data_IF_089265687315
#
_entry.id   IF_089265687315
#
_cell.length_a   1.000
_cell.length_b   1.000
_cell.length_c   1.000
_cell.angle_alpha   90.00
_cell.angle_beta   90.00
_cell.angle_gamma   90.00
#
_symmetry.space_group_name_H-M   'P 1'
#
loop_
_entity.id
_entity.type
_entity.pdbx_description
1 polymer ?
#
# COMPACT_ATOMS: atom_id res chain seq x y z
N UNK A 1 -3.37 7.28 6.27
CA UNK A 1 -3.31 8.30 6.90
C UNK A 1 -1.95 7.86 7.65
N UNK A 2 -2.05 6.99 8.95
CA UNK A 2 -1.07 6.10 9.77
C UNK A 2 0.12 5.72 9.43
N UNK A 3 -0.12 5.08 7.93
CA UNK A 3 1.29 4.57 7.17
C UNK A 3 2.28 6.02 6.89
N UNK A 4 1.95 7.39 6.25
CA UNK A 4 2.36 8.23 5.96
C UNK A 4 2.79 8.83 7.76
N UNK A 5 1.83 8.54 8.63
CA UNK A 5 2.73 9.37 9.96
C UNK A 5 3.88 8.63 10.50
N UNK A 6 3.58 6.96 10.25
CA UNK A 6 4.79 6.34 10.91
C UNK A 6 6.03 6.69 9.88
N UNK A 7 6.21 7.01 8.59
CA UNK A 7 7.09 7.32 7.55
C UNK A 7 7.77 8.29 8.24
N UNK A 8 6.80 9.39 8.16
CA UNK A 8 7.39 10.85 9.21
C UNK A 8 8.17 10.49 10.69
N UNK A 9 7.70 9.69 11.22
CA UNK A 9 7.63 9.72 12.29
C UNK A 9 9.52 8.76 12.63
N UNK A 10 9.32 7.89 11.54
CA UNK A 10 10.50 7.33 11.42
C UNK A 10 11.51 8.12 10.70
N UNK A 11 11.91 9.06 10.30
CA UNK A 11 12.85 9.99 9.85
C UNK A 11 14.07 10.25 10.99
N UNK A 12 15.15 9.99 10.58
CA UNK A 12 16.22 10.62 11.36
C UNK A 12 16.54 12.25 11.61
N UNK A 13 15.50 12.82 11.05
CA UNK A 13 15.69 14.30 11.10
C UNK A 13 14.10 14.70 11.08
N UNK A 14 13.90 15.74 11.88
CA UNK A 14 12.73 16.56 11.93
C UNK A 14 12.47 17.38 10.61
N UNK A 15 11.48 17.07 9.71
CA UNK A 15 11.58 18.24 8.57
C UNK A 15 10.68 19.53 8.93
N UNK A 16 11.23 20.45 8.52
CA UNK A 16 10.06 21.59 8.88
C UNK A 16 8.48 21.77 7.67
N UNK A 17 8.76 21.05 7.19
CA UNK A 17 7.18 20.94 5.83
C UNK A 17 7.50 19.53 5.34
N UNK A 18 5.78 18.51 5.32
CA UNK A 18 5.89 17.05 4.57
C UNK A 18 4.90 17.87 3.29
N UNK A 19 5.56 17.49 2.07
CA UNK A 19 4.28 17.18 1.23
C UNK A 19 4.21 16.23 0.88
N UNK A 20 2.75 16.10 0.74
CA UNK A 20 2.04 14.85 0.41
C UNK A 20 0.87 14.63 -1.10
N UNK A 21 1.27 13.73 -1.23
CA UNK A 21 0.97 13.43 -2.61
C UNK A 21 -0.92 13.09 -2.64
N UNK A 22 -2.00 13.78 -3.19
CA UNK A 22 -3.04 13.74 -2.75
C UNK A 22 -4.00 15.07 -2.08
N UNK A 23 -4.80 14.64 -1.83
CA UNK A 23 -5.98 16.01 -1.20
C UNK A 23 -6.05 15.87 0.01
N UNK A 24 -5.45 15.30 0.85
CA UNK A 24 -5.38 15.72 2.16
C UNK A 24 -3.73 15.34 2.82
N UNK A 25 -3.64 16.06 4.06
CA UNK A 25 -2.38 15.90 4.91
C UNK A 25 -2.98 14.67 5.86
N UNK A 26 -2.13 14.16 6.49
CA UNK A 26 -2.01 13.02 8.01
C UNK A 26 -1.97 14.34 8.94
N UNK A 27 -2.61 13.62 10.08
CA UNK A 27 -1.82 14.48 10.98
C UNK A 27 -0.50 14.20 12.07
N UNK A 28 0.04 15.67 11.57
CA UNK A 28 1.56 15.52 11.79
C UNK A 28 1.56 16.93 12.52
N UNK A 29 2.95 16.57 13.18
CA UNK A 29 3.17 17.41 14.46
C UNK A 29 3.89 19.28 13.66
N UNK A 30 4.58 18.74 12.64
CA UNK A 30 5.28 20.09 11.45
C UNK A 30 4.14 20.21 10.41
N UNK A 31 3.97 21.41 9.81
CA UNK A 31 3.37 21.90 8.63
C UNK A 31 3.07 20.92 7.84
N UNK A 32 2.19 20.72 6.92
CA UNK A 32 1.88 19.80 5.84
C UNK A 32 0.93 20.01 4.69
N UNK A 33 1.69 20.00 3.51
CA UNK A 33 0.46 20.27 2.31
C UNK A 33 0.20 19.20 1.51
N UNK A 34 -0.73 18.83 0.93
CA UNK A 34 -1.09 18.44 0.19
C UNK A 34 -1.23 18.58 -1.48
N UNK A 35 -0.82 18.08 -2.13
CA UNK A 35 -0.36 18.08 -3.83
C UNK A 35 -0.93 17.02 -4.25
N UNK A 36 -2.16 17.66 -5.32
CA UNK A 36 -2.71 16.79 -6.30
C UNK A 36 -1.68 16.09 -7.57
N UNK A 37 -1.29 15.10 -7.84
CA UNK A 37 -0.55 14.86 -8.71
C UNK A 37 0.80 14.92 -8.08
N UNK A 38 0.47 15.14 -6.96
CA UNK A 38 2.33 15.54 -6.19
C UNK A 38 3.65 14.84 -6.74
N UNK A 39 3.31 13.35 -7.23
CA UNK A 39 4.38 12.57 -7.95
C UNK A 39 4.94 13.10 -9.24
N UNK A 40 3.98 13.72 -9.89
CA UNK A 40 4.48 14.37 -11.41
C UNK A 40 5.16 15.91 -10.98
N UNK A 41 4.96 16.29 -10.04
CA UNK A 41 5.44 17.81 -9.96
C UNK A 41 6.48 18.19 -8.92
N UNK A 42 6.69 17.38 -8.03
CA UNK A 42 7.56 17.27 -7.01
C UNK A 42 8.48 16.25 -6.62
N UNK A 43 9.61 16.71 -7.12
CA UNK A 43 10.81 15.84 -7.00
C UNK A 43 10.65 14.95 -5.86
N UNK A 44 10.74 15.22 -4.25
CA UNK A 44 10.59 14.70 -3.18
C UNK A 44 9.69 13.83 -3.21
N UNK A 45 8.47 14.11 -3.60
CA UNK A 45 7.12 12.87 -3.39
C UNK A 45 6.89 11.85 -4.56
N UNK A 46 7.95 12.07 -5.94
CA UNK A 46 8.50 11.16 -7.34
C UNK A 46 9.22 10.39 -6.29
N UNK A 47 10.35 11.12 -5.34
CA UNK A 47 11.42 10.18 -5.13
C UNK A 47 10.60 8.82 -3.94
N UNK A 48 9.57 9.50 -3.08
CA UNK A 48 8.76 8.81 -2.16
C UNK A 48 8.37 7.91 -2.66
N UNK A 49 7.24 8.33 -4.10
CA UNK A 49 6.45 7.17 -4.90
C UNK A 49 7.44 5.73 -5.28
N UNK A 50 8.54 6.07 -5.82
CA UNK A 50 9.20 5.18 -5.73
C UNK A 50 9.79 3.96 -5.22
N UNK A 51 10.35 4.78 -4.09
CA UNK A 51 10.75 3.82 -2.63
C UNK A 51 9.76 3.02 -2.29
N UNK A 52 8.30 3.63 -2.06
CA UNK A 52 7.34 3.08 -1.39
C UNK A 52 6.77 2.00 -2.65
N UNK A 53 6.78 2.28 -3.71
CA UNK A 53 6.20 1.18 -4.65
C UNK A 53 7.48 -0.10 -4.85
N UNK A 54 8.23 0.10 -5.05
CA UNK A 54 9.38 -0.66 -5.12
C UNK A 54 9.52 -1.49 -4.06
N UNK A 55 9.72 -0.88 -2.76
CA UNK A 55 9.32 -1.74 -1.08
C UNK A 55 8.36 -2.53 -1.11
N UNK A 56 6.85 -2.31 -1.93
CA UNK A 56 5.94 -3.30 -1.54
C UNK A 56 5.83 -4.09 -2.91
N UNK A 57 6.60 -3.99 -3.90
CA UNK A 57 6.55 -4.89 -4.87
C UNK A 57 7.79 -6.23 -4.17
N UNK A 58 8.54 -5.74 -3.90
CA UNK A 58 9.72 -6.97 -3.01
C UNK A 58 8.82 -7.49 -2.29
N UNK A 59 7.89 -6.83 -1.50
CA UNK A 59 6.97 -7.74 -0.39
C UNK A 59 5.93 -8.45 -1.08
N UNK A 60 5.72 -8.31 -2.15
CA UNK A 60 4.65 -8.55 -2.66
C UNK A 60 5.38 -10.38 -3.25
N UNK A 61 6.60 -10.09 -3.62
CA UNK A 61 7.50 -11.37 -4.19
C UNK A 61 7.76 -12.21 -2.54
N UNK A 62 8.21 -11.36 -1.75
CA UNK A 62 8.19 -12.61 -0.44
C UNK A 62 7.09 -13.05 0.12
N UNK A 63 5.93 -12.20 -0.30
CA UNK A 63 4.44 -12.85 0.01
C UNK A 63 4.51 -14.21 -0.93
N UNK A 64 4.68 -13.76 -2.22
CA UNK A 64 4.46 -15.16 -3.53
C UNK A 64 5.18 -16.55 -3.09
N UNK A 65 6.28 -16.09 -2.54
CA UNK A 65 7.20 -17.35 -1.66
C UNK A 65 6.55 -18.15 -0.50
N UNK A 66 5.74 -17.74 0.40
CA UNK A 66 4.88 -18.13 1.26
C UNK A 66 3.46 -18.13 0.66
N UNK A 67 3.03 -18.11 -0.20
CA UNK A 67 1.78 -18.57 -0.70
C UNK A 67 1.96 -18.37 -2.12
N UNK A 68 2.34 -19.53 -2.95
CA UNK A 68 3.03 -19.77 -4.01
C UNK A 68 1.97 -19.45 -5.38
N UNK A 69 0.68 -20.47 -4.62
CA UNK A 69 -0.18 -20.70 -5.73
C UNK A 69 -1.24 -18.99 -5.91
N UNK A 70 -0.81 -18.21 -5.15
CA UNK A 70 -1.71 -16.73 -5.26
C UNK A 70 -1.04 -15.64 -6.76
N UNK A 71 -0.09 -16.01 -6.81
CA UNK A 71 0.87 -14.96 -7.85
C UNK A 71 0.83 -13.83 -7.26
N UNK A 72 1.12 -13.29 -6.01
CA UNK A 72 1.21 -11.79 -5.24
C UNK A 72 2.57 -11.37 -6.08
N UNK A 73 3.68 -12.25 -6.66
CA UNK A 73 4.53 -11.26 -7.26
C UNK A 73 4.09 -10.55 -8.53
N UNK A 74 3.34 -11.27 -9.52
CA UNK A 74 2.92 -10.52 -10.60
C UNK A 74 1.74 -9.87 -10.25
N UNK A 75 0.05 -9.34 -9.52
CA UNK A 75 -0.38 -9.08 -9.63
C UNK A 75 -0.32 -7.48 -8.37
N UNK A 76 0.82 -8.11 -7.44
CA UNK A 76 0.84 -7.50 -6.05
C UNK A 76 -0.07 -7.13 -5.41
N UNK A 77 -1.08 -8.22 -5.35
CA UNK A 77 -2.34 -8.07 -4.03
C UNK A 77 -3.65 -6.83 -5.13
N UNK A 78 -3.29 -6.22 -6.09
CA UNK A 78 -4.63 -5.91 -6.90
C UNK A 78 -5.29 -7.27 -7.62
N UNK A 79 -6.93 -6.83 -7.71
CA UNK A 79 -7.66 -8.00 -7.75
C UNK A 79 -8.03 -7.86 -8.95
N UNK A 80 -7.01 -8.55 -9.90
CA UNK A 80 -7.13 -9.46 -10.79
C UNK A 80 -7.67 -10.44 -11.17
N UNK A 81 -8.51 -10.98 -12.37
CA UNK A 81 -9.01 -11.84 -12.51
C UNK A 81 -8.63 -13.61 -11.81
N UNK A 82 -7.47 -13.42 -11.93
CA UNK A 82 -6.25 -14.56 -11.52
C UNK A 82 -6.39 -14.65 -9.69
N UNK A 83 -6.48 -13.06 -9.57
CA UNK A 83 -6.16 -13.22 -7.89
C UNK A 83 -7.66 -13.48 -7.48
N UNK A 84 -8.97 -13.30 -7.76
CA UNK A 84 -9.95 -13.53 -7.80
C UNK A 84 -10.49 -14.75 -7.76
N UNK A 85 -10.02 -15.58 -8.66
CA UNK A 85 -9.66 -17.30 -8.89
C UNK A 85 -9.38 -17.78 -7.91
N UNK A 86 -8.43 -17.36 -7.30
CA UNK A 86 -7.11 -18.40 -5.97
C UNK A 86 -7.70 -17.63 -5.22
N UNK A 87 -8.52 -16.50 -4.46
CA UNK A 87 -9.30 -16.65 -3.46
C UNK A 87 -10.40 -17.15 -3.15
N UNK A 88 -10.96 -17.37 -4.67
CA UNK A 88 -12.66 -18.37 -4.64
C UNK A 88 -11.80 -19.54 -3.90
N UNK A 89 -11.15 -19.90 -4.50
CA UNK A 89 -10.50 -21.74 -4.70
C UNK A 89 -9.36 -21.88 -3.31
N UNK A 90 -8.81 -21.09 -2.77
CA UNK A 90 -8.24 -21.74 -1.76
C UNK A 90 -8.37 -20.59 -0.62
N UNK A 91 -9.22 -19.90 -0.46
CA UNK A 91 -9.82 -18.73 0.23
C UNK A 91 -9.07 -17.68 0.47
N UNK A 92 -9.20 -16.93 2.12
CA UNK A 92 -8.44 -15.50 2.46
C UNK A 92 -7.59 -16.31 3.06
N UNK A 93 -5.95 -15.40 2.79
CA UNK A 93 -4.56 -15.80 3.48
C UNK A 93 -4.76 -14.92 4.83
N UNK A 94 -4.05 -14.48 5.72
CA UNK A 94 -3.91 -13.30 6.92
C UNK A 94 -3.69 -12.01 6.24
N UNK A 95 -3.18 -12.20 5.20
CA UNK A 95 -2.30 -10.70 4.26
C UNK A 95 -3.29 -10.02 3.64
N UNK A 96 -4.62 -10.82 3.48
CA UNK A 96 -5.69 -10.00 2.81
C UNK A 96 -6.56 -9.71 3.46
N UNK A 97 -6.79 -7.92 2.93
CA UNK A 97 -8.11 -7.40 3.83
C UNK A 97 -9.42 -7.67 3.65
N UNK A 98 -9.59 -8.21 5.34
CA UNK A 98 -10.91 -8.62 5.82
C UNK A 98 -11.90 -7.71 5.55
N UNK A 99 -11.77 -6.31 5.44
CA UNK A 99 -12.75 -5.50 4.90
C UNK A 99 -13.62 -5.48 3.43
N UNK A 100 -12.36 -5.74 2.84
CA UNK A 100 -12.64 -5.55 1.29
C UNK A 100 -13.84 -6.87 0.96
N UNK A 101 -14.72 -6.31 0.27
CA UNK A 101 -16.11 -7.54 -0.20
C UNK A 101 -15.70 -8.40 -0.84
N UNK A 102 -14.47 -8.68 -1.62
CA UNK A 102 -14.14 -10.10 -2.54
C UNK A 102 -13.68 -11.06 -0.85
N UNK A 103 -13.12 -10.52 -0.01
CA UNK A 103 -12.29 -11.14 0.73
C UNK A 103 -13.16 -11.86 1.97
N UNK A 104 -14.35 -10.36 2.04
CA UNK A 104 -15.46 -10.78 3.10
C UNK A 104 -16.33 -12.18 2.98
N UNK A 105 -16.75 -12.36 1.55
CA UNK A 105 -17.28 -13.39 0.83
C UNK A 105 -16.30 -14.44 1.08
N UNK A 106 -15.15 -14.58 0.67
CA UNK A 106 -14.43 -15.71 0.74
C UNK A 106 -13.93 -16.44 2.19
N UNK A 107 -14.54 -15.34 2.87
CA UNK A 107 -14.75 -15.96 4.14
C UNK A 107 -15.63 -15.86 4.96
N UNK A 108 -17.39 -15.99 4.23
CA UNK A 108 -18.25 -16.05 4.66
C UNK A 108 -18.23 -15.25 5.48
N UNK A 109 -18.03 -13.85 5.81
CA UNK A 109 -18.59 -12.77 6.44
C UNK A 109 -19.95 -11.89 6.28
N UNK A 110 -20.24 -12.43 4.63
CA UNK A 110 -21.24 -11.58 4.02
C UNK A 110 -21.92 -12.75 3.35
#
# INVERSE_FOLDING_TARGET
MKAMERAVAGLSITPDMVLVDGNRCPNLPMASQAVIKGDSLVQEISAASILAKVTRDREMEQLDKLYPDYGFAKHKGYPTAFHMEKLASLGATPYHRKSFAPVKRALNLV
#
